data_IF_315868520318
#
_entry.id   IF_315868520318
#
_cell.length_a   1.000
_cell.length_b   1.000
_cell.length_c   1.000
_cell.angle_alpha   90.00
_cell.angle_beta   90.00
_cell.angle_gamma   90.00
#
_symmetry.space_group_name_H-M   'P 1'
#
loop_
_entity.id
_entity.type
_entity.pdbx_description
1 polymer ?
#
# COMPACT_ATOMS: atom_id res chain seq x y z
N UNK A 1 -1.04 -23.26 -14.83
CA UNK A 1 -2.15 -22.47 -13.95
C UNK A 1 -1.80 -21.02 -13.42
N UNK A 2 -2.54 -20.01 -14.29
CA UNK A 2 -1.82 -19.01 -14.00
C UNK A 2 -2.81 -18.02 -12.39
N UNK A 3 -1.74 -17.76 -11.75
CA UNK A 3 -2.20 -17.67 -10.19
C UNK A 3 -2.54 -15.97 -10.48
N UNK A 4 -3.58 -15.40 -10.70
CA UNK A 4 -4.04 -14.28 -9.92
C UNK A 4 -3.23 -13.48 -9.04
N UNK A 5 -2.55 -12.20 -9.04
CA UNK A 5 -1.70 -11.73 -8.04
C UNK A 5 -3.19 -10.55 -7.61
N UNK A 6 -2.67 -10.46 -6.29
CA UNK A 6 -3.39 -9.57 -5.16
C UNK A 6 -3.28 -8.62 -5.05
N UNK A 7 -3.24 -7.62 -4.97
CA UNK A 7 -2.50 -6.34 -4.16
C UNK A 7 -3.77 -5.87 -3.17
N UNK A 8 -2.92 -5.08 -2.47
CA UNK A 8 -4.05 -3.95 -1.39
C UNK A 8 -3.37 -2.73 -1.60
N UNK A 9 -4.52 -1.64 -1.36
CA UNK A 9 -4.04 -0.60 -1.98
C UNK A 9 -5.32 0.00 -0.65
N UNK A 10 -4.45 1.18 0.73
CA UNK A 10 -4.61 1.86 1.27
C UNK A 10 -4.52 3.65 0.90
N UNK A 11 -5.60 3.93 0.52
CA UNK A 11 -5.86 5.05 0.16
C UNK A 11 -7.23 5.68 0.30
N UNK A 12 -7.18 6.98 1.00
CA UNK A 12 -8.63 7.78 1.28
C UNK A 12 -9.35 8.28 0.51
N UNK A 13 -8.45 8.46 -0.82
CA UNK A 13 -9.23 9.11 -2.00
C UNK A 13 -9.68 8.34 -3.02
N UNK A 14 -10.96 8.29 -2.81
CA UNK A 14 -11.86 7.29 -3.26
C UNK A 14 -11.50 7.17 -4.97
N UNK A 15 -11.73 8.28 -5.56
CA UNK A 15 -11.70 8.48 -7.23
C UNK A 15 -10.17 8.12 -7.57
N UNK A 16 -9.33 8.17 -6.92
CA UNK A 16 -8.12 7.65 -6.91
C UNK A 16 -7.64 5.82 -6.94
N UNK A 17 -8.52 5.67 -6.01
CA UNK A 17 -8.56 4.18 -5.69
C UNK A 17 -9.67 3.51 -6.75
N UNK A 18 -10.56 3.91 -7.30
CA UNK A 18 -11.72 3.10 -8.08
C UNK A 18 -10.43 3.00 -9.23
N UNK A 19 -9.91 4.27 -9.64
CA UNK A 19 -8.94 4.20 -11.03
C UNK A 19 -8.42 3.57 -11.21
N UNK A 20 -7.65 3.29 -10.01
CA UNK A 20 -6.50 2.10 -9.90
C UNK A 20 -6.62 0.66 -10.05
N UNK A 21 -8.04 0.56 -9.08
CA UNK A 21 -8.32 -0.69 -9.02
C UNK A 21 -9.11 -1.45 -10.32
N UNK A 22 -9.59 -0.21 -10.98
CA UNK A 22 -10.66 -0.03 -12.64
C UNK A 22 -8.90 -0.88 -13.47
N UNK A 23 -8.36 0.20 -13.48
CA UNK A 23 -6.70 -0.01 -14.23
C UNK A 23 -6.40 -1.40 -14.19
N UNK A 24 -5.86 -1.31 -12.96
CA UNK A 24 -5.08 -2.91 -12.73
C UNK A 24 -5.95 -4.68 -13.03
N UNK A 25 -7.29 -3.86 -12.44
CA UNK A 25 -8.44 -5.36 -12.91
C UNK A 25 -7.89 -5.12 -14.28
N UNK A 26 -8.18 -4.60 -15.17
CA UNK A 26 -8.14 -4.48 -16.69
C UNK A 26 -7.08 -5.43 -17.27
N UNK A 27 -5.97 -5.36 -16.51
CA UNK A 27 -4.54 -5.95 -16.76
C UNK A 27 -4.64 -7.18 -15.53
N UNK A 28 -5.41 -7.83 -15.19
CA UNK A 28 -5.07 -9.19 -14.74
C UNK A 28 -5.01 -9.07 -13.44
N UNK A 29 -4.98 -7.73 -12.49
CA UNK A 29 -4.32 -7.67 -11.25
C UNK A 29 -5.94 -7.26 -10.38
N UNK A 30 -5.89 -8.23 -9.36
CA UNK A 30 -7.29 -8.10 -8.32
C UNK A 30 -6.29 -6.84 -7.30
N UNK A 31 -6.92 -5.81 -6.90
CA UNK A 31 -7.00 -5.15 -6.13
C UNK A 31 -8.19 -4.86 -5.13
N UNK A 32 -7.89 -5.36 -3.56
CA UNK A 32 -9.01 -4.66 -2.84
C UNK A 32 -8.58 -2.93 -2.20
N UNK A 33 -9.20 -2.90 -1.40
CA UNK A 33 -9.32 -1.10 -1.51
C UNK A 33 -9.30 -1.02 0.47
N UNK A 34 -8.84 -0.24 0.69
CA UNK A 34 -8.87 -0.27 2.20
C UNK A 34 -8.78 1.53 2.18
N UNK A 35 -10.02 2.70 2.99
CA UNK A 35 -9.47 3.82 3.00
C UNK A 35 -8.78 4.44 3.72
N UNK A 36 -8.33 3.71 5.08
CA UNK A 36 -7.70 4.30 6.07
C UNK A 36 -6.49 3.23 6.14
N UNK A 37 -5.63 3.50 7.65
CA UNK A 37 -4.63 3.07 7.68
C UNK A 37 -5.52 1.61 8.66
N UNK A 38 -6.34 2.31 9.90
CA UNK A 38 -6.50 1.05 10.91
C UNK A 38 -7.16 -0.11 9.66
N UNK A 39 -8.26 0.12 9.11
CA UNK A 39 -8.90 -1.20 8.02
C UNK A 39 -7.85 -1.71 7.25
N UNK A 40 -6.80 -1.35 6.40
CA UNK A 40 -5.64 -1.53 5.70
C UNK A 40 -4.50 -2.54 7.00
N UNK A 41 -4.26 -2.23 7.87
CA UNK A 41 -3.23 -2.72 9.04
C UNK A 41 -3.99 -4.19 9.19
N UNK A 42 -5.40 -4.22 9.66
CA UNK A 42 -6.61 -5.08 9.90
C UNK A 42 -6.47 -6.24 8.94
N UNK A 43 -6.60 -5.97 7.61
CA UNK A 43 -6.52 -6.88 6.69
C UNK A 43 -5.54 -7.28 6.69
N UNK A 44 -4.09 -6.65 6.47
CA UNK A 44 -2.73 -7.09 6.42
C UNK A 44 -2.47 -8.37 7.69
N UNK A 45 -3.06 -8.58 8.50
CA UNK A 45 -3.45 -9.22 9.33
C UNK A 45 -4.09 -10.23 9.01
N UNK A 46 -4.78 -11.02 7.67
CA UNK A 46 -5.29 -12.31 7.55
C UNK A 46 -4.85 -12.44 6.66
N UNK A 47 -4.60 -13.96 6.39
CA UNK A 47 -4.72 -14.86 5.10
C UNK A 47 -5.72 -14.29 3.89
N UNK A 48 -5.58 -14.77 2.74
CA UNK A 48 -3.99 -14.39 2.17
C UNK A 48 -3.83 -13.14 2.06
N UNK A 49 -2.10 -13.21 2.00
CA UNK A 49 -1.40 -11.87 2.16
C UNK A 49 -1.50 -11.21 0.69
N UNK A 50 -1.55 -9.91 0.77
CA UNK A 50 -1.36 -9.46 -0.47
C UNK A 50 0.19 -9.65 -0.94
N UNK A 51 0.29 -9.48 -2.66
CA UNK A 51 1.30 -9.43 -3.24
C UNK A 51 2.02 -8.74 -2.97
N UNK A 52 1.71 -7.45 -2.97
CA UNK A 52 2.34 -6.03 -2.68
C UNK A 52 1.29 -5.09 -2.42
N UNK A 53 1.08 -4.14 -1.34
CA UNK A 53 0.85 -3.18 -0.78
C UNK A 53 1.28 -1.70 -1.85
N UNK A 54 -0.09 -0.80 -1.76
CA UNK A 54 -0.03 0.22 -2.42
C UNK A 54 -0.44 1.16 -1.19
N UNK A 55 0.41 2.04 -1.38
CA UNK A 55 0.08 2.67 0.42
C UNK A 55 0.58 4.11 0.05
N UNK A 56 -0.47 5.08 0.54
CA UNK A 56 -0.41 6.61 0.68
C UNK A 56 0.33 6.91 1.73
N UNK A 57 1.43 8.18 1.84
CA UNK A 57 1.94 8.36 2.46
C UNK A 57 0.85 9.28 3.54
N UNK A 58 -0.40 9.89 2.96
CA UNK A 58 -1.14 11.01 3.70
C UNK A 58 -2.44 9.91 3.97
N UNK A 59 -2.72 9.43 4.91
CA UNK A 59 -3.81 9.13 5.50
C UNK A 59 -4.60 9.85 6.54
N UNK A 60 -6.08 9.63 6.44
CA UNK A 60 -6.50 10.27 7.44
C UNK A 60 -6.55 9.93 9.21
N UNK A 61 -6.27 8.90 9.73
CA UNK A 61 -6.16 8.08 10.66
C UNK A 61 -4.47 7.75 11.43
N UNK A 62 -4.11 7.85 10.33
CA UNK A 62 -2.60 7.41 10.67
C UNK A 62 -1.55 7.52 9.49
N UNK A 63 0.05 8.28 9.71
CA UNK A 63 0.50 8.72 8.27
C UNK A 63 1.22 7.25 7.48
N UNK A 64 1.24 7.28 6.65
CA UNK A 64 2.35 6.10 5.97
C UNK A 64 3.43 5.38 6.24
N UNK A 65 4.09 6.46 6.62
CA UNK A 65 5.05 6.01 7.13
C UNK A 65 5.14 4.90 8.36
N UNK A 66 4.45 5.29 9.41
CA UNK A 66 3.82 4.65 10.24
C UNK A 66 3.24 3.52 10.38
N UNK A 67 2.43 3.27 9.18
CA UNK A 67 1.55 2.57 8.33
C UNK A 67 2.66 0.99 8.13
N UNK A 68 4.32 1.90 7.39
CA UNK A 68 4.91 1.04 7.50
C UNK A 68 5.74 0.44 7.98
N UNK A 69 5.88 1.38 9.19
CA UNK A 69 6.74 0.61 10.54
C UNK A 69 6.15 -0.48 10.97
N UNK A 70 4.98 -0.11 11.57
CA UNK A 70 4.22 -1.17 11.93
C UNK A 70 3.94 -2.20 10.82
N UNK A 71 3.98 -2.42 9.93
CA UNK A 71 3.79 -3.67 9.30
C UNK A 71 5.35 -4.25 9.11
N UNK A 72 6.54 -3.92 9.11
CA UNK A 72 7.59 -4.51 9.12
C UNK A 72 8.16 -4.82 10.84
N UNK A 73 7.11 -4.22 11.82
CA UNK A 73 6.70 -5.02 13.15
C UNK A 73 6.28 -6.06 13.20
N UNK A 74 5.12 -6.57 11.83
CA UNK A 74 4.33 -7.60 12.40
C UNK A 74 5.13 -8.76 12.15
N UNK A 75 4.48 -10.29 13.03
CA UNK A 75 4.94 -11.88 12.85
C UNK A 75 4.94 -11.88 11.86
N UNK A 76 5.91 -12.99 11.58
CA UNK A 76 5.60 -13.92 10.24
C UNK A 76 6.05 -12.96 8.77
N UNK A 77 5.20 -13.44 7.51
CA UNK A 77 5.27 -13.20 6.65
C UNK A 77 4.78 -11.50 6.05
N UNK A 78 3.77 -11.34 6.78
CA UNK A 78 3.45 -10.38 6.38
C UNK A 78 4.64 -9.01 6.86
N UNK A 79 5.53 -9.08 8.06
CA UNK A 79 6.76 -8.04 7.79
C UNK A 79 7.24 -7.96 6.58
N UNK A 80 7.13 -8.76 5.52
CA UNK A 80 8.01 -9.20 4.44
C UNK A 80 7.20 -8.05 3.10
N UNK A 81 5.91 -8.22 3.04
CA UNK A 81 5.21 -7.40 2.04
C UNK A 81 5.67 -6.85 1.80
N UNK A 82 6.27 -6.50 0.35
CA UNK A 82 6.89 -5.45 -0.65
C UNK A 82 5.50 -4.07 -0.31
N UNK A 83 6.27 -2.91 -0.35
CA UNK A 83 5.39 -1.96 -0.56
C UNK A 83 5.49 -0.64 -1.24
N UNK A 84 4.62 -0.12 -2.45
CA UNK A 84 4.74 0.77 -3.15
C UNK A 84 4.34 2.24 -2.26
N UNK A 85 5.32 2.73 -1.91
CA UNK A 85 4.55 4.00 -1.49
C UNK A 85 3.99 5.40 -2.14
N UNK A 86 2.71 5.68 -2.09
CA UNK A 86 2.76 7.04 -2.87
C UNK A 86 2.59 8.26 -2.21
N UNK A 87 2.85 9.12 -2.83
CA UNK A 87 3.21 10.88 -2.44
C UNK A 87 2.28 11.82 -3.08
N UNK A 88 1.70 12.92 -2.53
CA UNK A 88 1.09 13.57 -3.76
C UNK A 88 2.48 14.58 -4.11
N UNK A 89 3.40 14.96 -4.19
CA UNK A 89 4.86 14.90 -4.51
C UNK A 89 5.88 14.22 -4.48
N UNK A 90 6.86 14.58 -5.62
CA UNK A 90 7.82 14.01 -5.39
C UNK A 90 8.80 14.76 -4.50
N UNK A 91 8.45 14.81 -3.44
CA UNK A 91 9.53 15.43 -2.48
C UNK A 91 10.66 14.27 -1.94
N UNK A 92 12.36 14.71 -2.41
CA UNK A 92 12.89 13.58 -2.15
C UNK A 92 13.24 13.83 -1.14
N UNK A 93 13.15 14.19 0.24
CA UNK A 93 12.57 13.82 1.24
C UNK A 93 11.87 13.17 1.87
N UNK A 94 10.74 12.92 1.84
CA UNK A 94 9.83 11.75 1.78
C UNK A 94 10.14 10.44 0.95
N UNK A 95 10.51 10.34 0.03
CA UNK A 95 11.49 9.76 -0.62
C UNK A 95 12.38 8.79 0.15
N UNK A 96 13.32 9.25 0.59
CA UNK A 96 14.66 8.94 1.87
C UNK A 96 14.09 8.76 2.89
N UNK A 97 12.55 9.71 3.79
CA UNK A 97 12.12 8.85 4.66
C UNK A 97 11.89 7.64 4.42
N UNK A 98 10.47 7.22 3.52
CA UNK A 98 9.88 6.03 3.10
C UNK A 98 10.24 4.87 2.81
N UNK A 99 11.69 5.05 2.22
CA UNK A 99 12.38 3.66 2.09
C UNK A 99 12.98 3.90 3.56
N UNK A 100 13.81 4.65 4.03
CA UNK A 100 14.38 3.94 5.31
C UNK A 100 13.46 3.46 6.65
N UNK A 101 12.05 3.56 6.52
CA UNK A 101 11.41 3.59 6.90
C UNK A 101 10.29 0.90 6.39
N UNK A 102 11.06 1.48 5.27
CA UNK A 102 11.06 -0.09 5.21
C UNK A 102 9.82 -0.22 3.99
N UNK A 103 9.80 1.15 2.98
CA UNK A 103 9.10 1.03 1.34
C UNK A 103 10.22 0.60 0.64
N UNK A 104 9.44 -0.15 -0.31
CA UNK A 104 10.39 -1.18 -1.41
C UNK A 104 10.35 0.21 -2.72
N UNK A 105 9.47 0.75 -3.03
CA UNK A 105 9.51 1.94 -3.71
C UNK A 105 8.82 3.05 -3.54
N UNK A 106 8.60 4.00 -4.44
CA UNK A 106 8.01 4.92 -4.21
C UNK A 106 7.43 6.14 -5.57
N UNK A 107 6.27 6.18 -5.81
CA UNK A 107 5.61 6.84 -6.76
C UNK A 107 4.84 8.55 -6.59
N UNK A 108 5.36 9.52 -7.20
CA UNK A 108 4.47 10.45 -6.90
C UNK A 108 2.85 10.07 -7.68
N UNK A 109 2.07 10.69 -7.43
CA UNK A 109 0.39 10.42 -6.78
C UNK A 109 0.49 11.02 -8.40
N UNK A 110 -0.34 10.74 -9.41
CA UNK A 110 -0.91 11.32 -10.55
C UNK A 110 -1.54 12.93 -10.42
#
# INVERSE_FOLDING_TARGET
>A
MSTQQHLLMIEDDQRLADMVVTYLGNNGLSVAHCPDATSGLQQLQRQPLPDLLILDLMLPDLDGLEVCRRLRALPGAAAEVPVLMLTAKGDPMDRVVGLEMGADDYLPKP
#
